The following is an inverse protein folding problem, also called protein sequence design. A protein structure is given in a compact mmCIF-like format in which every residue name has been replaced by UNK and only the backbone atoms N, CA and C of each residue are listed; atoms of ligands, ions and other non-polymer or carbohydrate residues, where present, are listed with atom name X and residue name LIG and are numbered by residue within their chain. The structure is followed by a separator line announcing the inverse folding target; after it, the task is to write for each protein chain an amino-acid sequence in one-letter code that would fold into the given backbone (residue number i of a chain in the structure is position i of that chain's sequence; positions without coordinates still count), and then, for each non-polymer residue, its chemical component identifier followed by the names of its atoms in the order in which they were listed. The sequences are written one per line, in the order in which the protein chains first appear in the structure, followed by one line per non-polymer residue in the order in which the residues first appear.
data_IF_850849768714
#
_entry.id   IF_850849768714
#
_cell.length_a   1.000
_cell.length_b   1.000
_cell.length_c   1.000
_cell.angle_alpha   90.00
_cell.angle_beta   90.00
_cell.angle_gamma   90.00
#
_symmetry.space_group_name_H-M   'P 1'
#
loop_
_entity.id
_entity.type
_entity.pdbx_description
1 polymer ?
#
# COMPACT_ATOMS: atom_id res chain seq x y z
N UNK A 1 -2.80 45.13 4.61
CA UNK A 1 -3.96 43.71 3.89
C UNK A 1 -3.95 43.86 2.71
N UNK A 2 -3.66 42.74 1.45
CA UNK A 2 -5.08 40.99 1.99
C UNK A 2 -3.68 40.29 1.63
N UNK A 3 -3.14 39.37 2.47
CA UNK A 3 -2.46 38.26 1.99
C UNK A 3 -3.37 37.04 2.68
N UNK A 4 -4.55 36.86 2.48
CA UNK A 4 -5.21 35.58 3.03
C UNK A 4 -5.99 34.69 2.50
N UNK A 5 -6.22 34.93 0.73
CA UNK A 5 -6.84 33.95 -0.40
C UNK A 5 -5.99 32.97 -1.35
N UNK A 6 -4.67 32.75 -0.64
CA UNK A 6 -3.60 31.96 -1.46
C UNK A 6 -3.78 29.96 -0.45
N UNK A 7 -4.53 30.21 0.36
CA UNK A 7 -4.33 29.31 1.51
C UNK A 7 -5.75 28.30 1.65
N UNK A 8 -6.50 28.39 0.85
CA UNK A 8 -7.46 27.43 0.87
C UNK A 8 -7.75 26.07 -0.25
N UNK A 9 -6.91 26.42 -1.11
CA UNK A 9 -6.35 25.71 -2.24
C UNK A 9 -5.57 24.10 -2.09
N UNK A 10 -4.98 23.88 -1.03
CA UNK A 10 -3.77 23.23 -1.07
C UNK A 10 -4.01 22.49 -0.09
N UNK A 11 -5.35 22.40 0.97
CA UNK A 11 -5.41 21.37 2.16
C UNK A 11 -6.28 20.80 1.75
N UNK A 12 -6.88 20.79 0.73
CA UNK A 12 -7.96 19.37 0.06
C UNK A 12 -7.12 18.38 -1.19
N UNK A 13 -6.13 19.72 -1.50
CA UNK A 13 -5.22 18.08 -2.55
C UNK A 13 -4.37 17.67 -1.37
N UNK A 14 -3.64 17.86 -0.29
CA UNK A 14 -2.77 17.17 0.77
C UNK A 14 -3.54 16.30 1.10
N UNK A 15 -5.10 16.27 1.34
CA UNK A 15 -5.63 15.00 1.99
C UNK A 15 -5.70 13.84 1.21
N UNK A 16 -6.21 14.06 -0.15
CA UNK A 16 -6.27 13.46 -1.37
C UNK A 16 -4.78 12.61 -1.97
N UNK A 17 -3.65 13.32 -1.43
CA UNK A 17 -2.32 12.60 -1.61
C UNK A 17 -1.70 12.22 -0.61
N UNK A 18 -2.38 12.15 0.59
CA UNK A 18 -1.70 11.49 1.64
C UNK A 18 -2.03 9.98 1.84
N UNK A 19 -2.99 8.80 1.04
CA UNK A 19 -2.55 8.11 0.97
C UNK A 19 -1.82 7.40 -0.14
N UNK A 20 -1.01 8.42 -0.70
CA UNK A 20 0.37 7.97 -1.21
C UNK A 20 1.67 8.37 -0.85
N UNK A 21 1.40 8.28 0.94
CA UNK A 21 2.90 8.25 1.36
C UNK A 21 3.93 7.06 1.31
N UNK A 22 2.82 5.46 0.39
CA UNK A 22 4.23 4.61 0.18
C UNK A 22 4.86 4.34 -1.40
N UNK A 23 4.74 5.95 -2.25
CA UNK A 23 4.82 6.22 -3.69
C UNK A 23 5.72 7.40 -3.80
N UNK A 24 6.39 7.86 -2.55
CA UNK A 24 6.88 9.23 -2.65
C UNK A 24 8.06 9.31 -3.07
N UNK A 25 8.18 9.57 -4.53
CA UNK A 25 9.64 9.61 -5.37
C UNK A 25 11.17 9.19 -5.00
N UNK A 26 11.13 7.88 -5.65
CA UNK A 26 12.69 7.51 -6.33
C UNK A 26 12.46 6.95 -7.54
N UNK A 27 13.33 7.86 -8.36
CA UNK A 27 12.80 7.66 -10.11
C UNK A 27 13.82 6.97 -10.49
N UNK A 28 13.82 5.76 -9.73
CA UNK A 28 14.91 4.41 -10.07
C UNK A 28 14.70 3.26 -9.74
N UNK A 29 13.39 3.04 -9.20
CA UNK A 29 12.21 2.03 -9.40
C UNK A 29 11.26 2.02 -10.14
N UNK A 30 11.61 1.25 -11.35
CA UNK A 30 10.70 1.17 -12.43
C UNK A 30 9.23 1.25 -11.95
N UNK A 31 8.25 1.72 -12.84
CA UNK A 31 6.86 1.94 -13.28
C UNK A 31 6.42 0.12 -13.16
N UNK A 32 7.43 -0.88 -13.28
CA UNK A 32 6.84 -2.35 -14.20
C UNK A 32 6.32 -2.41 -13.11
N UNK A 33 4.73 -3.24 -13.30
CA UNK A 33 4.57 -3.90 -11.84
C UNK A 33 5.27 -5.31 -11.89
N UNK A 34 5.28 -6.11 -12.71
CA UNK A 34 5.78 -7.59 -12.82
C UNK A 34 7.51 -7.53 -11.87
N UNK A 35 7.95 -6.13 -12.40
CA UNK A 35 9.49 -6.22 -11.57
C UNK A 35 9.18 -6.18 -9.68
N UNK A 36 8.23 -5.54 -9.75
CA UNK A 36 7.78 -5.20 -8.19
C UNK A 36 7.35 -6.53 -7.52
N UNK A 37 6.40 -6.98 -8.58
CA UNK A 37 6.08 -8.77 -8.39
C UNK A 37 7.16 -9.75 -7.48
N UNK A 38 8.49 -9.28 -8.77
CA UNK A 38 9.55 -10.38 -8.53
C UNK A 38 10.46 -10.18 -7.65
N UNK A 39 10.50 -8.72 -7.19
CA UNK A 39 11.43 -7.94 -5.63
C UNK A 39 10.67 -8.72 -4.86
N UNK A 40 9.52 -8.25 -4.60
CA UNK A 40 8.34 -9.44 -3.42
C UNK A 40 8.63 -10.48 -3.52
N UNK A 41 8.81 -11.58 -4.33
CA UNK A 41 9.20 -12.55 -4.45
C UNK A 41 9.67 -13.25 -3.87
N UNK A 42 11.17 -12.38 -4.23
CA UNK A 42 12.72 -13.09 -4.22
C UNK A 42 12.74 -12.53 -2.47
N UNK A 43 12.45 -11.14 -1.97
CA UNK A 43 12.58 -11.06 -0.64
C UNK A 43 11.84 -11.68 0.45
N UNK A 44 10.42 -12.15 -0.26
CA UNK A 44 9.62 -13.32 0.60
C UNK A 44 10.51 -14.73 0.46
N UNK A 45 10.36 -15.24 -0.61
CA UNK A 45 11.15 -16.87 -0.24
C UNK A 45 12.34 -16.49 0.23
N UNK A 46 13.43 -15.61 -0.17
CA UNK A 46 14.61 -15.13 0.98
C UNK A 46 14.17 -15.38 2.57
N UNK A 47 13.07 -14.43 2.97
CA UNK A 47 12.78 -14.58 4.19
C UNK A 47 12.52 -15.52 4.79
N UNK A 48 11.38 -16.56 4.02
CA UNK A 48 10.83 -18.27 3.86
C UNK A 48 12.37 -19.06 4.24
N UNK A 49 12.92 -18.94 3.70
CA UNK A 49 14.38 -19.54 3.74
C UNK A 49 15.28 -19.30 5.18
N UNK A 50 15.21 -17.94 5.09
CA UNK A 50 15.80 -18.00 6.90
C UNK A 50 14.80 -18.54 8.05
N UNK A 51 13.35 -18.90 7.59
CA UNK A 51 12.68 -19.48 8.72
C UNK A 51 12.91 -21.11 8.43
N UNK A 52 13.42 -21.61 7.98
CA UNK A 52 13.16 -23.10 7.40
C UNK A 52 11.92 -23.09 6.70
N UNK A 53 11.56 -22.66 6.29
CA UNK A 53 9.81 -22.44 6.14
C UNK A 53 9.89 -23.90 4.99
N UNK A 54 8.60 -24.99 5.46
CA UNK A 54 8.28 -26.27 4.64
C UNK A 54 7.66 -25.77 3.15
N UNK A 55 7.86 -26.55 2.02
CA UNK A 55 7.13 -26.20 0.65
C UNK A 55 6.13 -25.87 0.84
N UNK A 56 4.91 -26.76 1.47
CA UNK A 56 3.72 -26.61 2.10
C UNK A 56 3.04 -24.87 2.73
N UNK A 57 4.17 -24.46 3.33
CA UNK A 57 4.05 -22.99 4.34
C UNK A 57 4.63 -22.31 3.27
N UNK A 58 5.97 -22.32 2.34
CA UNK A 58 5.88 -21.77 1.00
C UNK A 58 5.07 -21.06 0.01
N UNK A 59 4.72 -22.71 -0.68
CA UNK A 59 2.90 -22.42 -1.78
C UNK A 59 1.99 -21.69 -0.98
N UNK A 60 1.62 -21.95 0.24
CA UNK A 60 0.59 -21.45 0.95
C UNK A 60 1.03 -19.89 1.13
N UNK A 61 2.13 -19.36 1.23
CA UNK A 61 2.53 -17.97 1.73
C UNK A 61 2.42 -17.30 0.34
N UNK A 62 2.89 -17.90 -0.38
CA UNK A 62 3.12 -17.30 -1.58
C UNK A 62 1.99 -16.79 -2.69
N UNK A 63 0.86 -18.02 -2.36
CA UNK A 63 -0.58 -17.57 -3.19
C UNK A 63 -1.09 -16.30 -2.27
N UNK A 64 -0.58 -16.37 -0.89
CA UNK A 64 -1.32 -15.03 -0.33
C UNK A 64 -0.41 -13.86 -0.84
N UNK A 65 0.59 -13.83 -1.27
CA UNK A 65 1.38 -12.69 -1.51
C UNK A 65 0.66 -12.70 -2.85
N UNK A 66 0.57 -13.22 -4.12
CA UNK A 66 -0.14 -13.33 -5.26
C UNK A 66 -1.59 -12.06 -5.16
N UNK A 67 -2.13 -12.68 -4.03
CA UNK A 67 -3.48 -12.10 -4.26
C UNK A 67 -3.81 -10.85 -3.98
N UNK A 68 -3.24 -10.95 -2.51
CA UNK A 68 -2.38 -9.25 -1.92
C UNK A 68 -1.74 -8.63 -3.25
N UNK A 69 -0.70 -9.23 -3.96
CA UNK A 69 -0.34 -8.06 -5.52
C UNK A 69 -1.21 -7.69 -6.28
N UNK A 70 -2.10 -8.75 -6.47
CA UNK A 70 -3.28 -8.42 -7.42
C UNK A 70 -4.51 -7.25 -7.14
N UNK A 71 -4.41 -7.66 -5.84
CA UNK A 71 -5.52 -5.97 -5.26
C UNK A 71 -4.42 -4.85 -5.27
N UNK A 72 -3.72 -5.02 -4.74
CA UNK A 72 -2.64 -3.81 -4.67
C UNK A 72 -2.54 -2.97 -5.90
N UNK A 73 -2.44 -4.02 -6.98
CA UNK A 73 -2.43 -3.58 -8.56
C UNK A 73 -3.60 -2.77 -9.19
N UNK A 74 -4.75 -3.71 -9.03
CA UNK A 74 -6.02 -2.41 -9.05
C UNK A 74 -6.20 -1.19 -8.50
N UNK A 75 -5.49 -1.08 -7.17
CA UNK A 75 -5.67 0.32 -6.30
C UNK A 75 -4.72 1.02 -6.80
N UNK A 76 -3.32 0.76 -7.28
CA UNK A 76 -2.65 1.61 -8.16
C UNK A 76 -3.15 2.18 -9.40
N UNK A 77 -4.23 0.99 -10.11
CA UNK A 77 -4.54 1.54 -11.53
C UNK A 77 -5.56 3.19 -11.08
N UNK A 78 -6.23 2.41 -10.16
CA UNK A 78 -7.36 3.67 -9.57
C UNK A 78 -6.46 4.36 -9.05
N UNK A 79 -5.77 4.66 -8.47
CA UNK A 79 -5.00 5.78 -8.00
C UNK A 79 -4.66 6.39 -9.12
N UNK A 80 -4.24 6.20 -10.40
CA UNK A 80 -3.77 7.03 -11.61
C UNK A 80 -5.14 7.75 -11.90
N UNK A 81 -6.20 6.78 -12.00
CA UNK A 81 -7.55 7.63 -12.59
C UNK A 81 -7.82 8.73 -11.49
N UNK A 82 -7.78 8.55 -10.10
CA UNK A 82 -7.85 9.32 -9.00
C UNK A 82 -7.03 10.77 -9.34
N UNK A 83 -6.02 10.62 -10.06
CA UNK A 83 -4.82 11.69 -9.96
C UNK A 83 -5.45 12.44 -10.68
N UNK A 84 -5.25 11.39 -12.32
CA UNK A 84 -5.94 11.98 -13.49
C UNK A 84 -7.42 13.15 -13.38
N UNK A 85 -8.03 12.59 -12.63
CA UNK A 85 -9.00 13.72 -12.44
C UNK A 85 -9.05 14.48 -11.38
N UNK A 86 -8.42 14.55 -10.30
CA UNK A 86 -8.18 15.66 -9.69
C UNK A 86 -7.43 16.60 -10.11
N UNK A 87 -6.55 16.39 -11.52
CA UNK A 87 -5.49 17.70 -12.41
C UNK A 87 -6.55 18.18 -13.66
N UNK A 88 -7.98 16.95 -13.57
CA UNK A 88 -8.96 17.90 -14.73
C UNK A 88 -9.45 18.70 -13.43
N UNK A 89 -10.08 18.51 -13.27
CA UNK A 89 -10.54 19.00 -12.20
C UNK A 89 -10.12 20.21 -11.27
N UNK A 90 -8.41 20.42 -11.14
CA UNK A 90 -7.66 21.47 -10.43
C UNK A 90 -7.45 22.46 -12.32
N UNK A 91 -7.29 21.98 -12.97
CA UNK A 91 -7.61 22.61 -14.02
C UNK A 91 -8.79 23.36 -15.12
N UNK A 92 -9.77 23.06 -14.45
CA UNK A 92 -11.03 23.39 -14.83
C UNK A 92 -10.84 25.28 -14.12
N UNK A 93 -11.56 26.03 -15.17
CA UNK A 93 -12.23 27.16 -14.21
C UNK A 93 -13.72 27.11 -13.51
N UNK A 94 -14.35 26.21 -13.23
CA UNK A 94 -15.32 25.88 -12.08
C UNK A 94 -15.07 24.08 -11.61
N UNK A 95 -14.05 24.32 -11.01
CA UNK A 95 -14.00 22.73 -10.36
C UNK A 95 -15.80 22.06 -9.73
N UNK A 96 -15.82 20.96 -9.73
CA UNK A 96 -16.81 20.39 -8.90
C UNK A 96 -16.25 19.83 -7.47
N UNK A 97 -16.55 21.00 -6.79
CA UNK A 97 -16.48 20.40 -5.27
C UNK A 97 -16.58 18.81 -4.79
N UNK A 98 -18.32 18.91 -5.13
CA UNK A 98 -18.59 17.47 -4.60
C UNK A 98 -18.20 16.36 -5.55
N UNK A 99 -17.72 16.47 -6.69
CA UNK A 99 -17.45 15.41 -7.22
C UNK A 99 -15.72 14.19 -6.56
N UNK A 100 -14.84 16.29 -6.15
CA UNK A 100 -14.01 15.84 -5.32
C UNK A 100 -14.11 15.16 -3.91
N UNK A 101 -15.02 15.56 -3.62
CA UNK A 101 -15.15 15.18 -1.93
C UNK A 101 -15.36 13.28 -2.44
N UNK A 102 -16.31 13.05 -3.57
CA UNK A 102 -16.29 11.81 -3.36
C UNK A 102 -15.48 11.03 -4.01
N UNK A 103 -14.64 11.59 -4.75
CA UNK A 103 -13.70 11.20 -5.33
C UNK A 103 -12.51 10.86 -3.50
N UNK A 104 -12.34 11.42 -2.60
CA UNK A 104 -11.74 11.08 -1.29
C UNK A 104 -12.27 10.32 -0.66
N UNK A 105 -13.53 10.13 -0.46
CA UNK A 105 -14.34 9.08 -0.20
C UNK A 105 -14.14 7.79 -0.64
N UNK A 106 -14.00 7.65 -1.76
CA UNK A 106 -14.19 6.33 -2.33
C UNK A 106 -12.35 6.12 -2.74
N UNK A 107 -11.52 7.01 -2.08
CA UNK A 107 -10.43 6.25 -1.89
C UNK A 107 -9.79 6.12 -0.67
N UNK A 108 -10.36 6.81 0.48
CA UNK A 108 -10.25 6.17 1.72
C UNK A 108 -11.13 4.92 1.93
N UNK A 109 -11.98 4.87 1.84
CA UNK A 109 -12.62 3.41 1.83
C UNK A 109 -12.54 2.25 1.19
N UNK A 110 -11.30 2.68 -0.48
CA UNK A 110 -10.86 1.54 -0.89
C UNK A 110 -9.46 1.39 -0.39
N UNK A 111 -8.64 2.10 0.50
CA UNK A 111 -7.98 2.07 1.22
C UNK A 111 -8.04 1.36 2.89
N UNK A 112 -9.15 1.83 2.83
CA UNK A 112 -9.50 0.96 4.45
C UNK A 112 -10.21 -0.66 4.57
N UNK A 113 -10.17 -0.48 2.89
CA UNK A 113 -11.07 -2.10 2.69
C UNK A 113 -10.14 -2.66 2.43
N UNK A 114 -8.90 -2.65 1.81
CA UNK A 114 -7.39 -3.72 1.84
C UNK A 114 -6.62 -3.45 2.99
N UNK A 115 -6.74 -2.34 3.88
CA UNK A 115 -5.62 -2.03 4.95
C UNK A 115 -6.25 -3.59 5.63
N UNK A 116 -7.68 -4.26 6.13
CA UNK A 116 -8.18 -5.51 6.46
C UNK A 116 -7.97 -6.28 5.65
N UNK A 117 -7.74 -6.50 4.57
CA UNK A 117 -7.67 -7.61 3.96
C UNK A 117 -5.36 -8.14 3.67
N UNK A 118 -4.94 -7.20 4.30
CA UNK A 118 -3.72 -6.94 4.74
C UNK A 118 -3.62 -7.58 6.04
N UNK A 119 -4.51 -6.89 6.78
CA UNK A 119 -4.47 -7.39 8.28
C UNK A 119 -4.78 -8.98 8.49
N UNK A 120 -5.49 -9.82 7.79
CA UNK A 120 -6.42 -10.79 7.47
C UNK A 120 -5.19 -11.89 6.77
N UNK A 121 -4.68 -11.27 6.20
CA UNK A 121 -3.44 -11.96 5.17
C UNK A 121 -2.28 -12.49 6.12
N UNK A 122 -1.72 -11.17 6.90
CA UNK A 122 -1.17 -11.10 7.89
C UNK A 122 -1.27 -12.52 9.09
N UNK A 123 -2.41 -12.08 9.50
CA UNK A 123 -3.36 -13.19 10.36
C UNK A 123 -2.81 -14.78 9.36
N UNK A 124 -3.40 -14.83 8.49
CA UNK A 124 -3.54 -16.13 7.80
C UNK A 124 -2.02 -16.92 7.86
N UNK A 125 -0.69 -15.84 7.26
CA UNK A 125 0.20 -16.25 7.56
C UNK A 125 0.88 -16.54 8.92
N UNK A 126 0.65 -15.87 9.61
CA UNK A 126 0.85 -16.54 11.03
C UNK A 126 0.25 -17.64 11.73
N UNK A 127 -0.61 -17.98 10.93
CA UNK A 127 -1.13 -19.01 11.57
C UNK A 127 -0.69 -20.43 10.90
N UNK A 128 0.22 -19.99 9.22
CA UNK A 128 0.91 -21.37 8.57
C UNK A 128 2.15 -21.31 9.13
N UNK A 129 2.58 -20.02 9.72
CA UNK A 129 3.78 -20.56 10.88
C UNK A 129 3.81 -21.58 12.15
N UNK A 130 4.98 -22.13 12.09
CA UNK A 130 5.33 -23.15 13.41
C UNK A 130 5.31 -22.16 15.00
N UNK A 131 5.56 -22.14 16.02
CA UNK A 131 5.49 -21.65 17.28
C UNK A 131 6.81 -21.11 17.25
N UNK A 132 7.66 -21.51 16.75
CA UNK A 132 9.32 -21.16 16.71
C UNK A 132 9.83 -20.22 15.99
N UNK A 133 8.94 -20.07 14.70
CA UNK A 133 9.31 -19.64 13.17
C UNK A 133 8.29 -17.80 14.01
N UNK A 134 7.37 -18.53 14.39
CA UNK A 134 7.01 -17.03 14.73
C UNK A 134 7.79 -15.85 15.76
N UNK A 135 8.14 -16.89 17.04
CA UNK A 135 8.80 -16.77 17.76
C UNK A 135 10.56 -16.04 16.87
N UNK A 136 10.88 -16.32 16.27
CA UNK A 136 12.28 -15.76 15.51
C UNK A 136 11.90 -14.64 14.80
N UNK A 137 10.62 -14.87 14.05
CA UNK A 137 9.61 -13.21 13.22
C UNK A 137 9.79 -11.95 14.54
N UNK A 138 8.86 -12.69 15.90
CA UNK A 138 9.44 -11.34 16.66
C UNK A 138 9.98 -11.14 17.16
N UNK A 139 11.31 -11.53 17.35
CA UNK A 139 12.74 -11.46 17.77
C UNK A 139 13.77 -10.64 16.87
N UNK A 140 13.12 -10.59 15.45
CA UNK A 140 13.68 -10.03 14.39
C UNK A 140 13.31 -8.53 14.11
N UNK A 141 12.35 -8.56 14.44
CA UNK A 141 10.86 -7.80 14.47
C UNK A 141 11.44 -6.34 15.54
N UNK A 142 11.36 -7.24 17.09
CA UNK A 142 12.38 -6.15 18.41
C UNK A 142 13.31 -6.08 18.01
N UNK A 143 14.64 -6.48 17.31
CA UNK A 143 16.01 -6.06 17.22
C UNK A 143 15.71 -5.18 15.69
N UNK A 144 14.96 -4.63 14.68
CA UNK A 144 15.04 -3.51 14.09
C UNK A 144 14.09 -2.70 14.21
N UNK A 145 13.34 -2.63 15.53
CA UNK A 145 12.38 -1.49 15.35
C UNK A 145 12.34 -1.01 16.85
N UNK A 146 13.42 -1.65 17.73
CA UNK A 146 13.42 -1.27 19.09
C UNK A 146 12.57 -1.37 19.97
N UNK A 147 11.39 -2.07 19.26
CA UNK A 147 10.13 -2.24 20.13
C UNK A 147 10.55 -3.27 21.56
N UNK A 148 10.41 -2.53 22.72
CA UNK A 148 10.73 -3.37 24.06
C UNK A 148 9.31 -4.28 24.53
#
# INVERSE_FOLDING_TARGET
MKKKLAVAGSAVLAIVLLSGFAFRGGHRWGHDPERIRQMITWKLDDKLDDLDATDAQRQSINAVKDRLFDEGKQLMEEQHSARAEAFTQLASDNPDAQKLHSLVDVRIDAMRAFAHKLTDAVLEVHRTLTPEQRKELATEYRERTGVK
#
